data_IF_569928518696
#
_entry.id   IF_569928518696
#
_cell.length_a   1.000
_cell.length_b   1.000
_cell.length_c   1.000
_cell.angle_alpha   90.00
_cell.angle_beta   90.00
_cell.angle_gamma   90.00
#
_symmetry.space_group_name_H-M   'P 1'
#
loop_
_entity.id
_entity.type
_entity.pdbx_description
1 polymer ?
#
# COMPACT_ATOMS: atom_id res chain seq x y z
N UNK A 1 -7.72 8.94 3.83
CA UNK A 1 -6.07 8.41 3.73
C UNK A 1 -6.04 8.94 1.86
N UNK A 2 -6.48 8.99 1.13
CA UNK A 2 -6.80 9.49 -0.55
C UNK A 2 -6.40 10.67 -0.14
N UNK A 3 -8.11 11.97 0.49
CA UNK A 3 -7.74 13.19 0.72
C UNK A 3 -7.29 13.75 1.47
N UNK A 4 -6.24 12.86 2.05
CA UNK A 4 -5.41 13.55 3.38
C UNK A 4 -3.81 13.65 2.98
N UNK A 5 -3.17 12.72 1.86
CA UNK A 5 -2.63 12.47 1.11
C UNK A 5 -2.73 13.45 0.07
N UNK A 6 -3.35 13.88 -0.15
CA UNK A 6 -3.80 14.82 -1.54
C UNK A 6 -3.42 16.16 -1.02
N UNK A 7 -3.81 16.07 0.38
CA UNK A 7 -3.98 17.89 1.09
C UNK A 7 -3.02 18.23 1.76
N UNK A 8 -2.01 17.00 2.13
CA UNK A 8 -0.70 17.26 2.67
C UNK A 8 0.36 17.41 2.00
N UNK A 9 0.45 16.39 0.84
CA UNK A 9 1.65 16.16 -0.42
C UNK A 9 1.05 16.59 -1.72
N UNK A 10 0.25 18.12 -1.51
CA UNK A 10 0.18 18.95 -3.01
C UNK A 10 1.71 18.91 -3.88
N UNK A 11 2.71 19.08 -3.17
CA UNK A 11 3.89 19.56 -3.17
C UNK A 11 4.73 18.37 -3.54
N UNK A 12 4.55 17.12 -3.81
CA UNK A 12 5.36 15.88 -3.60
C UNK A 12 4.53 15.29 -5.07
N UNK A 13 3.66 16.10 -5.72
CA UNK A 13 2.75 15.06 -6.77
C UNK A 13 4.08 15.02 -8.30
N UNK A 14 4.28 13.81 -8.51
CA UNK A 14 5.23 13.96 -9.78
C UNK A 14 4.00 13.68 -10.93
N UNK A 15 2.91 13.08 -10.90
CA UNK A 15 2.14 12.57 -12.10
C UNK A 15 0.58 12.54 -11.17
N UNK A 16 -0.59 12.69 -11.27
CA UNK A 16 -1.77 12.36 -10.82
C UNK A 16 -1.89 11.62 -10.09
N UNK A 17 -2.23 11.10 -8.90
CA UNK A 17 -1.98 9.73 -8.33
C UNK A 17 -0.51 8.42 -8.22
N UNK A 18 0.47 9.76 -8.86
CA UNK A 18 1.49 8.80 -8.17
C UNK A 18 2.20 10.36 -7.51
N UNK A 19 2.75 9.64 -6.21
CA UNK A 19 3.61 10.67 -4.74
C UNK A 19 4.56 10.21 -4.59
N UNK A 20 5.49 10.71 -4.16
CA UNK A 20 6.74 11.00 -3.37
C UNK A 20 6.88 9.95 -2.08
N UNK A 21 5.36 10.31 -1.84
CA UNK A 21 4.85 10.09 -0.21
C UNK A 21 3.57 9.51 -0.88
N UNK A 22 3.01 7.89 -0.49
CA UNK A 22 1.93 7.83 -0.33
C UNK A 22 1.43 6.99 0.22
N UNK A 23 0.61 7.27 1.77
CA UNK A 23 0.30 7.01 2.51
C UNK A 23 -0.45 6.07 2.60
N UNK A 24 -1.81 5.60 1.28
CA UNK A 24 -2.45 4.55 1.37
C UNK A 24 -1.51 3.24 1.30
N UNK A 25 -0.42 3.55 1.04
CA UNK A 25 0.60 2.41 0.56
C UNK A 25 0.60 1.44 1.62
N UNK A 26 1.30 2.66 2.62
CA UNK A 26 1.20 2.06 3.99
C UNK A 26 -0.06 1.33 4.93
N UNK A 27 -1.74 1.93 4.41
CA UNK A 27 -2.27 1.54 5.10
C UNK A 27 -2.92 0.35 4.61
N UNK A 28 -2.89 0.15 3.68
CA UNK A 28 -2.99 -1.23 2.93
C UNK A 28 -2.11 -2.38 3.10
N UNK A 29 -0.58 -1.74 3.02
CA UNK A 29 -0.26 -3.19 4.03
C UNK A 29 -0.34 -3.68 5.44
N UNK A 30 -0.23 -2.70 6.09
CA UNK A 30 -1.04 -2.64 7.20
C UNK A 30 -2.17 -3.66 7.63
N UNK A 31 -3.13 -3.08 7.29
CA UNK A 31 -4.55 -3.61 6.84
C UNK A 31 -4.38 -5.04 6.31
N UNK A 32 -3.45 -5.15 5.43
CA UNK A 32 -3.30 -7.27 4.84
C UNK A 32 -2.76 -7.58 5.72
N UNK A 33 -1.79 -7.13 6.55
CA UNK A 33 -0.72 -8.21 7.12
C UNK A 33 -1.37 -8.31 8.99
N UNK A 34 -2.27 -7.14 9.21
CA UNK A 34 -3.29 -8.10 10.29
C UNK A 34 -4.32 -8.64 10.10
N UNK A 35 -5.83 -8.46 9.11
CA UNK A 35 -6.27 -8.85 8.78
C UNK A 35 -6.29 -10.16 7.79
N UNK A 36 -5.32 -10.35 6.91
CA UNK A 36 -4.94 -11.33 5.96
C UNK A 36 -5.74 -11.36 5.06
N UNK A 37 -6.43 -12.69 4.57
CA UNK A 37 -7.30 -12.45 3.32
C UNK A 37 -8.88 -11.44 3.61
N UNK A 38 -9.10 -11.73 4.93
CA UNK A 38 -10.05 -10.12 5.51
C UNK A 38 -9.95 -8.75 4.85
N UNK A 39 -9.02 -8.49 5.56
CA UNK A 39 -7.76 -6.99 4.80
C UNK A 39 -7.78 -6.93 3.09
N UNK A 40 -7.40 -7.99 2.65
CA UNK A 40 -7.36 -7.73 1.17
C UNK A 40 -8.60 -7.81 0.33
N UNK A 41 -9.64 -8.17 1.11
CA UNK A 41 -10.89 -7.87 0.55
C UNK A 41 -11.87 -7.32 0.54
N UNK A 42 -11.68 -6.34 2.05
CA UNK A 42 -11.93 -5.20 2.49
C UNK A 42 -11.35 -3.74 1.33
N UNK A 43 -9.93 -3.91 1.37
CA UNK A 43 -9.43 -3.34 0.49
C UNK A 43 -9.59 -3.19 -0.90
N UNK A 44 -9.85 -4.58 -1.38
CA UNK A 44 -10.69 -4.69 -2.88
C UNK A 44 -11.75 -3.78 -2.95
N UNK A 45 -12.71 -4.01 -2.28
CA UNK A 45 -13.55 -3.52 -2.43
C UNK A 45 -14.09 -1.93 -1.55
N UNK A 46 -12.61 -1.70 -1.14
CA UNK A 46 -12.71 -0.05 -0.46
C UNK A 46 -12.26 0.37 -2.13
N UNK A 47 -11.43 0.12 -2.83
CA UNK A 47 -11.03 0.50 -3.72
C UNK A 47 -11.62 0.35 -4.94
N UNK A 48 -12.52 -0.63 -5.31
CA UNK A 48 -13.32 -0.93 -6.37
C UNK A 48 -14.55 0.70 -5.99
N UNK A 49 -14.84 0.66 -5.01
CA UNK A 49 -15.96 1.73 -4.89
C UNK A 49 -14.90 2.89 -5.09
N UNK A 50 -13.75 3.46 -4.81
CA UNK A 50 -13.28 4.06 -4.98
C UNK A 50 -12.66 5.06 -6.38
N UNK A 51 -12.72 3.22 -7.45
CA UNK A 51 -12.52 3.95 -8.18
C UNK A 51 -13.74 4.30 -9.38
N UNK A 52 -15.09 3.55 -9.26
CA UNK A 52 -15.86 3.50 -10.01
C UNK A 52 -16.56 5.24 -9.55
N UNK A 53 -16.41 5.48 -7.98
CA UNK A 53 -17.41 6.86 -8.35
C UNK A 53 -16.32 7.95 -8.15
N UNK A 54 -14.93 7.89 -8.08
CA UNK A 54 -14.26 8.70 -8.29
C UNK A 54 -13.18 9.11 -9.26
N UNK A 55 -12.37 7.91 -9.37
CA UNK A 55 -11.36 8.03 -10.06
C UNK A 55 -11.78 7.57 -11.94
N UNK A 56 -12.22 6.78 -11.75
CA UNK A 56 -12.47 6.26 -13.17
C UNK A 56 -14.05 5.51 -13.65
N UNK A 57 -14.91 6.69 -13.46
CA UNK A 57 -16.46 6.64 -13.80
C UNK A 57 -16.91 5.74 -14.72
N UNK A 58 -16.04 5.90 -16.05
CA UNK A 58 -16.19 5.48 -17.65
C UNK A 58 -15.56 4.46 -18.14
N UNK A 59 -14.70 4.16 -16.91
CA UNK A 59 -13.54 3.28 -17.42
C UNK A 59 -13.46 1.64 -16.31
N UNK A 60 -14.62 0.93 -16.46
CA UNK A 60 -14.32 -0.20 -15.69
C UNK A 60 -13.33 -1.16 -15.92
N UNK A 61 -12.70 -1.64 -16.78
CA UNK A 61 -11.87 -2.10 -16.98
C UNK A 61 -10.61 -1.51 -15.96
N UNK A 62 -10.29 -1.01 -16.37
CA UNK A 62 -9.13 -0.04 -15.52
C UNK A 62 -9.37 0.15 -13.85
N UNK A 63 -10.63 0.63 -13.53
CA UNK A 63 -11.19 0.37 -12.01
C UNK A 63 -11.08 -0.88 -11.96
N UNK A 64 -11.25 -2.06 -12.14
CA UNK A 64 -11.19 -3.45 -12.02
C UNK A 64 -9.84 -3.44 -11.67
N UNK A 65 -9.00 -3.60 -12.49
CA UNK A 65 -7.70 -3.67 -12.56
C UNK A 65 -6.90 -3.12 -11.95
N UNK A 66 -7.23 -1.43 -11.56
CA UNK A 66 -6.52 -1.07 -10.34
C UNK A 66 -6.49 -1.68 -9.10
N UNK A 67 -8.21 -1.75 -8.65
CA UNK A 67 -8.56 -2.59 -7.56
C UNK A 67 -8.26 -3.69 -6.98
N UNK A 68 -8.16 -4.23 -8.11
CA UNK A 68 -7.16 -5.77 -7.80
C UNK A 68 -6.19 -5.52 -8.07
N UNK A 69 -5.00 -4.73 -8.05
CA UNK A 69 -3.53 -4.66 -7.94
C UNK A 69 -3.34 -3.84 -6.77
N UNK A 70 -4.30 -3.13 -6.09
CA UNK A 70 -4.17 -2.59 -4.93
C UNK A 70 -4.88 -3.58 -4.10
N UNK A 71 -5.49 -4.18 -4.03
CA UNK A 71 -5.85 -5.60 -3.03
C UNK A 71 -4.47 -6.63 -3.26
N UNK A 72 -3.97 -6.74 -4.19
CA UNK A 72 -3.39 -8.15 -4.83
C UNK A 72 -2.20 -7.56 -4.49
N UNK A 73 -1.30 -6.63 -4.44
CA UNK A 73 -0.18 -6.05 -4.10
C UNK A 73 0.22 -6.57 -2.25
N UNK A 74 -0.49 -6.01 -1.27
CA UNK A 74 -0.47 -5.98 -0.38
C UNK A 74 -0.54 -7.36 -0.04
N UNK A 75 -1.51 -8.15 -0.47
CA UNK A 75 -2.08 -9.61 -0.37
C UNK A 75 -1.07 -10.88 -0.56
N UNK A 76 -0.22 -10.09 -1.82
CA UNK A 76 1.06 -11.02 -2.12
C UNK A 76 2.10 -11.06 -0.98
N UNK A 77 2.60 -9.63 -0.86
CA UNK A 77 3.67 -9.81 0.46
C UNK A 77 2.70 -10.38 1.69
N UNK A 78 1.63 -10.18 2.11
CA UNK A 78 1.04 -11.23 3.24
C UNK A 78 1.61 -12.65 2.85
N UNK A 79 1.54 -13.34 1.77
CA UNK A 79 1.70 -14.36 1.36
C UNK A 79 3.41 -15.14 1.46
N UNK A 80 3.77 -13.69 0.86
CA UNK A 80 5.68 -14.10 1.21
C UNK A 80 6.01 -14.48 2.94
N UNK A 81 5.29 -13.45 3.33
CA UNK A 81 5.62 -13.26 4.91
C UNK A 81 4.90 -14.17 5.79
N UNK A 82 4.02 -14.76 5.25
CA UNK A 82 3.41 -16.16 6.39
C UNK A 82 4.15 -16.72 5.63
N UNK A 83 5.10 -17.18 4.21
CA UNK A 83 6.26 -18.57 3.93
C UNK A 83 7.27 -18.35 4.24
N UNK A 84 7.80 -16.91 4.44
CA UNK A 84 9.08 -17.04 4.31
C UNK A 84 9.61 -16.12 5.72
N UNK A 85 8.67 -15.29 6.04
CA UNK A 85 9.26 -14.64 7.65
C UNK A 85 8.56 -14.76 8.99
N UNK A 86 7.60 -16.00 8.31
CA UNK A 86 6.85 -16.67 9.61
C UNK A 86 5.73 -16.08 10.13
N UNK A 87 5.48 -15.26 9.41
CA UNK A 87 4.21 -14.71 9.84
C UNK A 87 2.76 -14.94 10.22
N UNK A 88 2.30 -15.08 11.52
CA UNK A 88 1.04 -15.92 12.11
C UNK A 88 0.20 -14.88 12.54
N UNK A 89 -0.79 -15.46 13.01
CA UNK A 89 -2.24 -14.55 12.95
C UNK A 89 -2.45 -13.38 13.52
N UNK A 90 -1.00 -12.75 14.24
CA UNK A 90 -0.42 -11.30 14.61
C UNK A 90 0.54 -10.83 14.35
N UNK A 91 1.16 -9.67 14.14
CA UNK A 91 2.31 -9.12 13.66
C UNK A 91 2.62 -8.89 14.79
N UNK A 92 2.75 -9.48 16.58
CA UNK A 92 3.63 -9.78 17.85
C UNK A 92 4.88 -10.59 17.26
N UNK A 93 5.12 -12.05 16.13
CA UNK A 93 5.94 -11.88 15.82
C UNK A 93 7.14 -11.98 14.67
N UNK A 94 6.66 -10.52 13.92
CA UNK A 94 7.50 -10.02 13.34
C UNK A 94 7.95 -8.78 13.90
N UNK A 95 9.39 -9.28 14.32
CA UNK A 95 10.56 -7.56 14.60
C UNK A 95 10.68 -6.97 13.56
N UNK A 96 11.30 -5.47 13.95
CA UNK A 96 11.43 -4.96 12.66
C UNK A 96 12.23 -5.07 11.45
N UNK A 97 12.43 -5.95 11.56
CA UNK A 97 13.38 -6.53 10.19
C UNK A 97 12.53 -7.24 9.09
N UNK A 98 12.22 -8.05 9.68
CA UNK A 98 11.03 -8.70 8.81
C UNK A 98 9.98 -8.11 8.33
N UNK A 99 9.26 -7.36 8.91
CA UNK A 99 8.59 -6.11 9.03
C UNK A 99 9.11 -4.88 8.01
N UNK A 100 10.34 -4.36 7.87
CA UNK A 100 11.03 -3.89 6.64
C UNK A 100 10.97 -4.42 5.37
N UNK A 101 11.21 -5.91 5.34
CA UNK A 101 11.37 -6.73 4.39
C UNK A 101 9.86 -6.97 3.78
N UNK A 102 8.74 -6.80 4.37
CA UNK A 102 7.43 -6.74 4.15
C UNK A 102 7.13 -4.91 3.50
N UNK A 103 7.78 -4.32 4.10
CA UNK A 103 7.68 -3.14 3.05
C UNK A 103 8.09 -3.22 1.87
N UNK A 104 9.16 -3.32 1.36
CA UNK A 104 10.20 -3.46 0.25
C UNK A 104 9.72 -4.35 -0.50
N UNK A 105 8.99 -5.83 -0.18
CA UNK A 105 8.28 -6.35 -0.87
C UNK A 105 7.00 -6.41 -1.38
N UNK A 106 6.17 -5.50 -0.78
CA UNK A 106 5.03 -4.86 -1.28
C UNK A 106 5.52 -3.44 -2.09
N UNK A 107 6.37 -2.18 -2.01
CA UNK A 107 6.50 -1.51 -2.77
C UNK A 107 7.15 -2.27 -3.98
N UNK A 108 7.73 -3.17 -4.49
CA UNK A 108 8.21 -3.53 -5.51
C UNK A 108 6.96 -4.36 -6.00
N UNK A 109 6.30 -5.15 -5.51
CA UNK A 109 5.32 -5.88 -5.81
C UNK A 109 4.12 -5.02 -6.63
N UNK A 110 3.81 -4.00 -5.96
CA UNK A 110 2.79 -2.77 -6.26
C UNK A 110 3.26 -1.90 -7.23
N UNK A 111 4.78 -1.89 -7.20
CA UNK A 111 5.44 -0.87 -8.33
C UNK A 111 5.32 -2.08 -9.88
N UNK A 112 5.55 -3.18 -9.52
CA UNK A 112 5.80 -3.99 -10.66
C UNK A 112 4.34 -4.12 -11.50
N UNK A 113 3.63 -4.47 -10.28
CA UNK A 113 1.96 -4.80 -10.69
C UNK A 113 1.40 -3.41 -12.21
N UNK A 114 1.32 -2.60 -11.06
CA UNK A 114 0.80 -1.40 -12.29
C UNK A 114 2.10 -1.14 -13.12
N UNK A 115 3.11 -1.27 -13.54
CA UNK A 115 4.07 -0.94 -14.33
C UNK A 115 4.04 -1.99 -15.65
N UNK A 116 3.25 -3.65 -15.30
CA UNK A 116 2.87 -4.49 -15.82
C UNK A 116 1.55 -4.28 -16.77
N UNK A 117 0.50 -3.72 -15.82
CA UNK A 117 -0.57 -3.43 -16.14
C UNK A 117 -0.67 -2.24 -17.23
N UNK A 118 0.64 -0.84 -16.95
CA UNK A 118 0.85 -0.46 -18.30
C UNK A 118 1.17 -0.78 -19.72
N UNK A 119 2.06 -1.64 -19.15
CA UNK A 119 2.89 -2.04 -20.71
C UNK A 119 1.50 -2.95 -21.60
N UNK A 120 0.99 -4.14 -20.58
CA UNK A 120 -0.29 -4.56 -21.28
C UNK A 120 -1.18 -3.51 -21.69
N UNK A 121 -1.13 -2.07 -21.65
CA UNK A 121 -2.46 -1.46 -22.22
C UNK A 121 -1.58 -1.20 -23.51
N UNK A 122 -0.49 -1.10 -23.78
CA UNK A 122 -0.29 -0.87 -24.96
C UNK A 122 1.11 0.90 -24.56
N UNK A 123 1.11 1.08 -23.24
CA UNK A 123 1.86 2.46 -23.09
C UNK A 123 2.99 2.77 -23.21
N UNK A 124 4.04 3.24 -23.52
CA UNK A 124 5.19 3.59 -23.08
C UNK A 124 6.00 2.84 -21.69
N UNK A 125 7.31 2.44 -22.38
CA UNK A 125 7.76 1.95 -20.65
C UNK A 125 7.94 3.18 -19.88
N UNK A 126 7.54 4.02 -19.08
CA UNK A 126 7.59 4.74 -18.06
C UNK A 126 8.59 4.11 -16.26
N UNK A 127 9.80 3.79 -16.87
CA UNK A 127 10.62 2.81 -16.19
C UNK A 127 10.69 4.24 -15.25
N UNK A 128 10.35 5.70 -15.12
CA UNK A 128 10.80 7.38 -14.28
C UNK A 128 9.38 6.84 -13.21
N UNK A 129 7.93 6.80 -13.84
CA UNK A 129 7.09 6.80 -13.14
C UNK A 129 7.38 5.17 -12.16
N UNK A 130 7.47 4.09 -12.33
CA UNK A 130 7.57 3.57 -11.59
C UNK A 130 8.32 3.45 -10.07
N UNK A 131 9.51 3.78 -10.53
CA UNK A 131 10.74 4.01 -9.15
C UNK A 131 9.52 5.63 -8.67
N UNK A 132 9.13 6.29 -9.40
CA UNK A 132 8.50 7.20 -8.09
C UNK A 132 7.31 6.73 -7.03
N UNK A 133 6.46 5.69 -7.92
CA UNK A 133 5.62 4.94 -7.20
C UNK A 133 6.44 3.90 -5.99
N UNK A 134 7.38 3.17 -6.46
CA UNK A 134 8.56 2.07 -5.65
C UNK A 134 8.82 3.28 -4.35
N UNK A 135 8.95 4.20 -4.77
CA UNK A 135 9.68 5.38 -3.26
C UNK A 135 8.59 5.90 -2.59
N UNK A 136 7.95 5.77 -3.58
CA UNK A 136 6.37 6.07 -2.72
C UNK A 136 5.73 5.54 -1.75
N UNK A 137 5.21 4.26 -2.36
CA UNK A 137 4.93 3.01 -1.61
C UNK A 137 5.94 3.25 -0.55
N UNK A 138 7.25 3.30 -0.69
CA UNK A 138 8.23 2.98 0.70
C UNK A 138 8.42 3.88 1.80
N UNK A 139 8.21 4.95 1.27
CA UNK A 139 8.10 6.46 2.14
C UNK A 139 6.62 6.18 3.16
N UNK A 140 5.74 5.84 2.25
CA UNK A 140 4.17 5.82 2.69
C UNK A 140 3.93 4.46 3.89
N UNK A 141 4.55 3.77 3.39
CA UNK A 141 4.18 2.71 4.29
C UNK A 141 5.25 2.52 5.25
N UNK A 142 6.73 3.18 5.25
CA UNK A 142 7.18 3.73 6.73
C UNK A 142 6.85 4.51 7.45
N UNK A 143 6.30 5.94 6.58
CA UNK A 143 5.53 6.41 7.39
C UNK A 143 4.36 6.39 8.39
N UNK A 144 3.81 5.55 7.63
CA UNK A 144 2.50 4.86 8.23
C UNK A 144 3.13 3.93 9.16
N UNK A 145 3.92 2.96 9.15
CA UNK A 145 4.49 2.10 10.45
C UNK A 145 4.85 2.86 11.83
N UNK A 146 6.16 3.99 11.01
CA UNK A 146 6.34 5.22 11.99
C UNK A 146 5.64 5.64 12.70
N UNK A 147 4.29 6.12 12.83
CA UNK A 147 2.98 7.11 13.38
C UNK A 147 2.43 6.03 14.46
N UNK A 148 2.30 4.79 13.44
CA UNK A 148 1.43 3.19 14.61
C UNK A 148 2.19 3.54 16.09
N UNK A 149 3.77 2.98 15.20
CA UNK A 149 4.81 2.75 16.66
C UNK A 149 4.59 3.75 17.28
N UNK A 150 4.61 5.21 17.03
CA UNK A 150 4.80 6.52 18.33
C UNK A 150 2.86 6.10 18.75
N UNK A 151 2.13 6.34 17.91
CA UNK A 151 0.65 6.42 18.44
C UNK A 151 0.44 4.96 19.79
N UNK A 152 1.31 3.67 19.71
CA UNK A 152 1.50 2.55 20.47
C UNK A 152 2.14 3.16 21.61
N UNK A 153 3.61 3.77 21.64
CA UNK A 153 4.49 4.33 22.24
C UNK A 153 3.32 5.32 23.63
N UNK A 154 3.25 6.20 22.63
CA UNK A 154 2.23 7.88 23.53
C UNK A 154 1.03 6.58 24.18
N UNK A 155 0.16 6.04 23.85
CA UNK A 155 -0.58 5.04 24.87
C UNK A 155 -0.23 4.16 25.94
N UNK A 156 1.13 3.52 26.04
CA UNK A 156 1.65 2.66 26.17
C UNK A 156 2.57 4.05 27.76
N UNK A 157 3.09 5.35 27.66
CA UNK A 157 3.19 5.97 28.30
C UNK A 157 2.16 6.96 28.90
N UNK A 158 1.06 6.96 28.66
CA UNK A 158 -0.42 6.95 29.11
C UNK A 158 -0.74 6.22 30.40
N UNK A 159 -0.56 5.34 30.44
CA UNK A 159 -0.41 4.12 31.82
C UNK A 159 -0.04 4.17 32.84
N UNK A 160 -0.39 5.35 33.82
CA UNK A 160 0.39 4.99 35.03
C UNK A 160 0.14 3.39 35.59
N UNK A 161 1.18 3.47 36.45
CA UNK A 161 1.17 2.17 36.93
C UNK A 161 0.16 2.45 38.07
#
# INVERSE_FOLDING_TARGET
>A
MLILNEWIFTRSEFVRGINWIYLPAGARLLCTLLFGGAGAIGILIASWLTCVFYFFPDDFIRSAVGSVISAGAPYLTYLFARRYLGLRGSLSNLTTGPLLICVFAFAIANSGMHHLWFLMEGRPANWSGALVMLIGGLNGSLLVLYAIKLALYCKAARKPA
#
